data_IF_143341309788
#
_entry.id   IF_143341309788
#
_cell.length_a   1.000
_cell.length_b   1.000
_cell.length_c   1.000
_cell.angle_alpha   90.00
_cell.angle_beta   90.00
_cell.angle_gamma   90.00
#
_symmetry.space_group_name_H-M   'P 1'
#
loop_
_entity.id
_entity.type
_entity.pdbx_description
1 polymer ?
#
# COMPACT_ATOMS: atom_id res chain seq x y z
N UNK A 1 -6.46 8.85 11.26
CA UNK A 1 -6.36 9.34 9.93
C UNK A 1 -6.31 8.98 8.55
N UNK A 2 -7.90 8.26 8.21
CA UNK A 2 -7.09 7.28 6.66
C UNK A 2 -6.61 8.12 5.98
N UNK A 3 -5.16 8.07 5.04
CA UNK A 3 -4.24 8.54 5.03
C UNK A 3 -4.77 8.71 3.04
N UNK A 4 -5.85 8.08 2.69
CA UNK A 4 -6.31 8.32 1.34
C UNK A 4 -7.75 8.12 1.33
N UNK A 5 -8.34 8.77 0.30
CA UNK A 5 -10.12 9.45 0.09
C UNK A 5 -10.66 8.12 -0.33
N UNK A 6 -10.04 7.21 -0.79
CA UNK A 6 -10.60 5.79 -1.58
C UNK A 6 -9.84 4.73 -1.44
N UNK A 7 -9.96 3.48 -2.00
CA UNK A 7 -9.34 1.76 -1.59
C UNK A 7 -7.87 2.31 -2.22
N UNK A 8 -7.15 1.17 -1.97
CA UNK A 8 -6.17 0.58 -2.89
C UNK A 8 -6.51 -0.94 -3.24
N UNK A 9 -6.55 -0.52 -4.51
CA UNK A 9 -7.06 -1.96 -5.36
C UNK A 9 -5.91 -2.66 -5.67
N UNK A 10 -4.93 -2.21 -6.21
CA UNK A 10 -3.45 -3.13 -6.43
C UNK A 10 -2.18 -2.17 -5.62
N UNK A 11 -1.23 -2.86 -5.97
CA UNK A 11 0.10 -2.67 -5.73
C UNK A 11 1.08 -3.75 -6.22
N UNK A 12 2.66 -3.08 -6.24
CA UNK A 12 3.35 -4.31 -6.56
C UNK A 12 4.87 -3.52 -6.49
N UNK A 13 5.64 -4.62 -5.92
CA UNK A 13 7.30 -3.65 -6.24
C UNK A 13 7.73 -3.80 -7.67
N UNK A 14 8.83 -2.83 -7.86
CA UNK A 14 9.63 -2.91 -9.17
C UNK A 14 10.37 -3.97 -9.05
N UNK A 15 11.20 -4.35 -10.17
CA UNK A 15 12.11 -5.39 -10.05
C UNK A 15 13.31 -5.80 -8.77
N UNK A 16 14.03 -4.53 -8.54
CA UNK A 16 14.90 -4.70 -7.55
C UNK A 16 14.26 -4.29 -6.30
N UNK A 17 12.60 -4.11 -6.09
CA UNK A 17 12.13 -3.78 -4.66
C UNK A 17 12.68 -2.25 -4.33
N UNK A 18 12.89 -1.41 -4.85
CA UNK A 18 13.78 0.40 -4.77
C UNK A 18 12.37 1.10 -4.87
N UNK A 19 11.25 0.32 -5.59
CA UNK A 19 9.68 1.10 -5.41
C UNK A 19 8.84 0.56 -5.55
N UNK A 20 7.54 0.99 -4.32
CA UNK A 20 6.29 0.46 -4.21
C UNK A 20 5.60 0.86 -4.93
N UNK A 21 4.96 0.77 -5.86
CA UNK A 21 3.87 1.66 -6.37
C UNK A 21 2.34 0.94 -5.84
N UNK A 22 1.70 1.92 -5.97
CA UNK A 22 0.15 1.21 -5.41
C UNK A 22 -0.72 2.77 -6.25
N UNK A 23 -2.24 1.75 -6.60
CA UNK A 23 -3.24 2.40 -6.66
C UNK A 23 -4.21 3.23 -5.55
N UNK A 24 -5.12 4.33 -6.18
CA UNK A 24 -6.19 4.33 -5.46
C UNK A 24 -6.89 5.12 -6.12
N UNK A 25 -8.01 4.06 -6.05
CA UNK A 25 -8.90 4.76 -6.78
C UNK A 25 -10.61 3.42 -6.43
N UNK A 26 -11.72 3.88 -6.78
CA UNK A 26 -12.63 3.48 -6.63
C UNK A 26 -12.64 1.72 -7.02
N UNK A 27 -13.04 0.51 -6.27
CA UNK A 27 -12.19 -1.02 -6.33
C UNK A 27 -13.86 -1.67 -6.79
N UNK A 28 -15.57 -0.69 -6.57
CA UNK A 28 -16.10 -1.46 -6.62
C UNK A 28 -16.74 -2.31 -5.45
N UNK A 29 -15.95 -2.00 -4.25
CA UNK A 29 -16.62 -2.71 -2.81
C UNK A 29 -18.09 -2.04 -2.41
N UNK A 30 -18.45 -1.51 -2.99
CA UNK A 30 -19.66 -0.96 -2.40
C UNK A 30 -20.79 -0.95 -3.86
N UNK A 31 -20.43 -1.45 -4.55
CA UNK A 31 -21.39 -1.47 -5.54
C UNK A 31 -21.32 -0.41 -6.80
N UNK A 32 -21.88 -0.45 -8.30
CA UNK A 32 -22.28 0.30 -9.30
C UNK A 32 -22.31 1.79 -8.70
N UNK A 33 -23.79 2.04 -7.46
CA UNK A 33 -24.14 2.91 -7.23
C UNK A 33 -23.36 4.52 -6.69
N UNK A 34 -22.40 3.69 -6.22
CA UNK A 34 -21.45 4.78 -4.97
C UNK A 34 -20.51 4.75 -5.96
N UNK A 35 -20.14 5.12 -7.12
CA UNK A 35 -19.09 5.22 -7.98
C UNK A 35 -19.67 6.74 -8.99
N UNK A 36 -19.36 7.67 -8.88
CA UNK A 36 -19.41 9.05 -9.35
C UNK A 36 -18.39 8.81 -10.57
N UNK A 37 -18.30 8.67 -11.72
CA UNK A 37 -16.93 9.21 -12.71
C UNK A 37 -16.98 10.50 -13.13
N UNK A 38 -17.89 11.43 -12.90
CA UNK A 38 -17.65 12.93 -12.72
C UNK A 38 -16.18 13.31 -12.09
N UNK A 39 -16.26 12.70 -10.56
CA UNK A 39 -15.31 13.01 -9.62
C UNK A 39 -14.51 11.72 -9.00
N UNK A 40 -14.21 10.39 -10.14
CA UNK A 40 -13.32 9.46 -9.72
C UNK A 40 -12.06 10.19 -10.20
N UNK A 41 -11.46 10.25 -9.13
CA UNK A 41 -9.79 10.54 -9.59
C UNK A 41 -9.19 9.32 -8.94
N UNK A 42 -8.71 8.23 -10.37
CA UNK A 42 -7.31 7.83 -10.13
C UNK A 42 -6.11 8.26 -9.70
N UNK A 43 -5.47 7.49 -9.10
CA UNK A 43 -4.12 7.97 -8.74
C UNK A 43 -3.26 7.29 -8.56
N UNK A 44 -1.80 7.30 -9.13
CA UNK A 44 -0.76 5.87 -9.05
C UNK A 44 0.61 6.67 -8.01
N UNK A 45 0.59 6.00 -6.69
CA UNK A 45 1.49 7.06 -6.02
C UNK A 45 2.72 6.19 -5.92
N UNK A 46 4.52 6.46 -5.60
CA UNK A 46 5.47 6.04 -5.70
C UNK A 46 6.13 6.19 -4.81
N UNK A 47 6.02 4.93 -3.90
CA UNK A 47 6.48 5.39 -2.45
C UNK A 47 8.36 4.92 -2.77
N UNK A 48 8.97 5.22 -2.12
CA UNK A 48 10.88 4.27 -2.16
C UNK A 48 10.33 4.42 -0.51
N UNK A 49 10.52 3.03 -0.40
CA UNK A 49 10.52 2.56 1.01
C UNK A 49 11.84 2.38 1.76
N UNK A 50 11.77 3.11 3.04
CA UNK A 50 13.02 2.92 4.08
C UNK A 50 13.17 1.33 4.42
N UNK A 51 14.69 1.19 4.57
CA UNK A 51 15.10 -0.13 5.02
C UNK A 51 13.53 -1.20 6.35
N UNK A 52 13.95 0.28 7.19
CA UNK A 52 12.54 0.39 8.45
C UNK A 52 11.46 -0.47 7.86
N UNK A 53 11.11 -0.02 7.03
CA UNK A 53 9.43 -0.23 6.84
C UNK A 53 9.30 -1.54 5.83
N UNK A 54 10.54 -2.24 5.28
CA UNK A 54 10.09 -3.40 4.06
C UNK A 54 11.30 -5.11 5.33
N UNK A 55 12.01 -4.59 6.44
CA UNK A 55 12.88 -5.29 6.79
C UNK A 55 12.30 -6.01 8.28
N UNK A 56 11.92 -7.38 8.61
CA UNK A 56 11.61 -7.52 9.66
C UNK A 56 12.57 -7.14 10.90
N UNK A 57 11.69 -6.56 12.17
CA UNK A 57 12.18 -5.65 13.46
C UNK A 57 13.41 -7.07 13.99
N UNK A 58 14.40 -6.79 14.26
CA UNK A 58 15.78 -7.40 14.80
C UNK A 58 14.90 -8.05 16.07
N UNK A 59 14.53 -9.38 16.14
CA UNK A 59 14.31 -10.34 17.36
C UNK A 59 15.06 -10.36 18.67
N UNK A 60 14.26 -9.32 19.56
CA UNK A 60 14.94 -8.80 20.93
C UNK A 60 14.72 -10.31 21.64
N UNK A 61 16.07 -11.04 21.87
CA UNK A 61 16.16 -11.95 22.47
C UNK A 61 15.39 -13.71 22.37
N UNK A 62 16.37 -14.62 21.95
CA UNK A 62 16.68 -16.02 22.72
C UNK A 62 17.67 -16.33 22.32
N UNK A 63 18.75 -15.74 22.66
CA UNK A 63 20.29 -15.89 23.14
C UNK A 63 19.97 -16.65 24.76
N UNK A 64 19.71 -17.08 24.92
CA UNK A 64 18.86 -17.81 26.22
C UNK A 64 18.51 -19.27 26.75
N UNK A 65 18.32 -20.55 25.64
CA UNK A 65 17.78 -21.61 25.58
C UNK A 65 19.36 -23.00 25.26
N UNK A 66 20.02 -22.85 25.41
CA UNK A 66 21.06 -24.07 26.02
C UNK A 66 22.42 -24.23 26.13
#
# INVERSE_FOLDING_TARGET
>A
MSRYSQPIPCSAYNNDGSIYAYAVCYGWSKGAENHNPSTAKTYIYLHFPQESEVKGKPRIGTSGRK
#
